data_IF_047745956558
#
_entry.id   IF_047745956558
#
_cell.length_a   1.000
_cell.length_b   1.000
_cell.length_c   1.000
_cell.angle_alpha   90.00
_cell.angle_beta   90.00
_cell.angle_gamma   90.00
#
_symmetry.space_group_name_H-M   'P 1'
#
loop_
_entity.id
_entity.type
_entity.pdbx_description
1 polymer ?
#
# COMPACT_ATOMS: atom_id res chain seq x y z
N UNK A 1 -21.87 -32.51 0.09
CA UNK A 1 -21.61 -31.18 0.54
C UNK A 1 -20.72 -30.56 -0.36
N UNK A 2 -20.04 -30.43 -1.32
CA UNK A 2 -19.93 -29.03 -2.40
C UNK A 2 -21.15 -28.46 -3.01
N UNK A 3 -22.01 -29.21 -3.00
CA UNK A 3 -23.10 -28.10 -3.48
C UNK A 3 -24.04 -27.36 -2.48
N UNK A 4 -24.01 -27.63 -1.40
CA UNK A 4 -24.75 -26.95 -0.18
C UNK A 4 -23.34 -25.73 0.24
N UNK A 5 -22.60 -26.34 -0.25
CA UNK A 5 -21.36 -25.33 0.25
C UNK A 5 -21.75 -23.80 -0.43
N UNK A 6 -21.63 -25.00 -2.14
CA UNK A 6 -22.08 -23.52 -3.42
C UNK A 6 -23.29 -22.40 -2.85
N UNK A 7 -24.25 -23.32 -2.42
CA UNK A 7 -25.81 -22.49 -2.23
C UNK A 7 -25.53 -21.43 -1.15
N UNK A 8 -25.03 -21.84 -0.09
CA UNK A 8 -24.58 -20.86 1.01
C UNK A 8 -23.55 -19.71 0.34
N UNK A 9 -22.35 -20.00 -0.26
CA UNK A 9 -21.83 -18.95 -0.89
C UNK A 9 -22.31 -18.20 -1.99
N UNK A 10 -23.80 -18.76 -2.96
CA UNK A 10 -24.77 -18.10 -3.68
C UNK A 10 -25.20 -17.14 -3.03
N UNK A 11 -25.89 -18.04 -1.90
CA UNK A 11 -27.04 -17.01 -0.93
C UNK A 11 -26.38 -15.85 -0.17
N UNK A 12 -24.82 -15.61 0.52
CA UNK A 12 -24.09 -14.59 1.25
C UNK A 12 -23.84 -13.78 0.01
N UNK A 13 -23.60 -14.00 -1.67
CA UNK A 13 -23.42 -13.21 -2.63
C UNK A 13 -24.55 -12.56 -2.81
N UNK A 14 -25.79 -12.81 -2.66
CA UNK A 14 -27.21 -12.46 -2.88
C UNK A 14 -27.39 -11.21 -1.72
N UNK A 15 -27.13 -11.94 -0.67
CA UNK A 15 -27.63 -10.63 0.56
C UNK A 15 -26.47 -9.96 0.77
N UNK A 16 -25.40 -9.95 0.14
CA UNK A 16 -24.12 -8.62 0.10
C UNK A 16 -24.86 -7.94 -0.57
N UNK A 17 -24.68 -8.31 -2.18
CA UNK A 17 -25.32 -7.77 -3.21
C UNK A 17 -26.39 -6.97 -2.73
N UNK A 18 -27.78 -7.30 -2.46
CA UNK A 18 -28.57 -6.13 -1.69
C UNK A 18 -28.15 -5.25 -0.43
N UNK A 19 -27.76 -5.90 0.35
CA UNK A 19 -27.24 -4.94 1.37
C UNK A 19 -26.10 -3.98 0.32
N UNK A 20 -25.34 -3.71 -0.45
CA UNK A 20 -24.74 -3.08 -1.11
C UNK A 20 -25.72 -2.08 -2.10
N UNK A 21 -26.84 -2.52 -2.30
CA UNK A 21 -27.62 -1.74 -3.19
C UNK A 21 -28.22 -0.96 -2.17
N UNK A 22 -28.51 -0.97 -1.29
CA UNK A 22 -29.22 -0.52 -0.09
C UNK A 22 -28.40 0.53 0.25
N UNK A 23 -26.99 1.06 0.44
CA UNK A 23 -25.87 1.33 1.11
C UNK A 23 -25.57 1.18 2.10
N UNK A 24 -25.91 -0.34 2.64
CA UNK A 24 -25.67 -0.39 4.34
C UNK A 24 -23.79 -1.06 4.25
N UNK A 25 -23.21 -1.45 2.41
CA UNK A 25 -21.96 -2.11 3.09
C UNK A 25 -20.94 -0.87 2.97
N UNK A 26 -21.27 0.45 3.05
CA UNK A 26 -20.64 1.99 3.57
C UNK A 26 -19.64 1.69 4.09
N UNK A 27 -19.46 0.61 5.48
CA UNK A 27 -18.34 0.37 6.33
C UNK A 27 -17.43 -0.44 5.59
N UNK A 28 -17.68 -1.30 4.33
CA UNK A 28 -16.26 -2.29 4.11
C UNK A 28 -16.16 -1.45 2.73
N UNK A 29 -16.26 -0.58 2.55
CA UNK A 29 -15.64 0.68 1.16
C UNK A 29 -14.64 1.89 2.04
N UNK A 30 -13.87 0.99 2.36
CA UNK A 30 -12.46 1.62 2.70
C UNK A 30 -11.77 2.02 1.44
N UNK A 31 -12.08 1.69 0.40
CA UNK A 31 -11.52 2.27 -0.56
C UNK A 31 -12.18 3.39 -1.78
N UNK A 32 -11.20 4.07 -1.88
CA UNK A 32 -11.71 5.46 -2.95
C UNK A 32 -12.84 4.80 -4.21
N UNK A 33 -12.53 3.63 -5.12
CA UNK A 33 -13.15 3.26 -5.95
C UNK A 33 -14.47 2.29 -5.54
N UNK A 34 -14.93 2.34 -4.27
CA UNK A 34 -16.30 1.73 -4.10
C UNK A 34 -17.19 3.46 -4.06
N UNK A 35 -16.76 4.28 -4.30
CA UNK A 35 -17.64 5.48 -4.70
C UNK A 35 -17.67 6.05 -6.31
N UNK A 36 -16.87 4.65 -6.42
CA UNK A 36 -16.60 5.39 -8.23
C UNK A 36 -17.86 4.40 -8.63
N UNK A 37 -18.23 3.18 -8.19
CA UNK A 37 -18.40 2.01 -8.76
C UNK A 37 -20.03 2.30 -8.01
N UNK A 38 -20.39 2.69 -6.72
CA UNK A 38 -22.11 3.16 -5.99
C UNK A 38 -22.30 3.73 -7.15
N UNK A 39 -23.69 3.19 -7.58
CA UNK A 39 -24.15 3.58 -8.95
C UNK A 39 -23.75 3.39 -10.22
N UNK A 40 -22.93 2.61 -10.66
CA UNK A 40 -22.73 2.16 -11.48
C UNK A 40 -23.93 1.14 -12.31
N UNK A 41 -24.61 1.99 -13.22
CA UNK A 41 -25.63 1.66 -14.10
C UNK A 41 -25.21 0.51 -15.27
N UNK A 42 -25.79 0.09 -15.70
CA UNK A 42 -25.47 -0.93 -16.95
C UNK A 42 -27.14 -0.99 -17.55
N UNK A 43 -27.24 -0.24 -18.26
CA UNK A 43 -28.40 0.08 -19.01
C UNK A 43 -29.47 0.59 -18.40
N UNK A 44 -29.25 1.43 -16.86
CA UNK A 44 -29.91 2.30 -16.19
C UNK A 44 -30.41 1.04 -14.82
N UNK A 45 -29.71 0.03 -15.08
CA UNK A 45 -29.89 -1.18 -13.74
C UNK A 45 -28.49 -1.18 -12.98
N UNK A 46 -28.40 -0.79 -11.74
CA UNK A 46 -27.31 -0.89 -10.94
C UNK A 46 -26.58 -2.84 -11.47
N UNK A 47 -25.71 -2.39 -10.68
CA UNK A 47 -24.86 -3.36 -10.84
C UNK A 47 -25.13 -4.49 -9.66
N UNK A 48 -25.39 -3.92 -8.96
CA UNK A 48 -25.35 -4.49 -7.40
C UNK A 48 -26.88 -5.55 -7.70
N UNK A 49 -28.22 -4.81 -8.39
CA UNK A 49 -29.75 -5.51 -8.14
C UNK A 49 -29.25 -6.80 -9.11
N UNK A 50 -28.23 -6.00 -10.20
CA UNK A 50 -28.15 -7.73 -11.66
C UNK A 50 -27.31 -8.72 -10.89
N UNK A 51 -26.15 -8.22 -9.91
CA UNK A 51 -25.43 -8.97 -9.34
C UNK A 51 -26.63 -10.21 -8.67
N UNK A 52 -27.41 -9.34 -7.38
CA UNK A 52 -28.17 -9.62 -6.81
C UNK A 52 -29.28 -11.18 -7.71
N UNK A 53 -29.63 -10.83 -8.71
CA UNK A 53 -30.61 -11.34 -9.14
C UNK A 53 -29.69 -12.99 -10.33
N UNK A 54 -28.48 -12.88 -10.55
CA UNK A 54 -27.97 -13.42 -10.71
C UNK A 54 -27.87 -14.63 -9.89
N UNK A 55 -27.08 -14.23 -8.84
CA UNK A 55 -26.81 -15.01 -7.70
C UNK A 55 -28.22 -15.68 -6.95
N UNK A 56 -29.43 -15.48 -6.58
CA UNK A 56 -30.47 -15.82 -6.23
C UNK A 56 -31.15 -16.81 -7.39
N UNK A 57 -30.39 -16.86 -8.87
CA UNK A 57 -30.92 -17.65 -10.04
C UNK A 57 -30.23 -18.93 -9.74
N UNK A 58 -28.98 -18.59 -9.69
CA UNK A 58 -28.61 -19.95 -9.19
C UNK A 58 -28.60 -20.65 -8.15
N UNK A 59 -28.90 -19.84 -6.79
CA UNK A 59 -29.36 -20.21 -5.55
C UNK A 59 -30.69 -21.48 -6.13
N UNK A 60 -31.47 -20.68 -6.67
CA UNK A 60 -32.83 -21.41 -7.02
C UNK A 60 -32.40 -22.77 -8.14
N UNK A 61 -32.34 -22.31 -9.32
CA UNK A 61 -31.68 -23.55 -10.15
C UNK A 61 -30.84 -24.60 -9.67
N UNK A 62 -29.81 -24.50 -8.52
CA UNK A 62 -29.02 -25.59 -7.40
C UNK A 62 -30.03 -26.05 -6.53
N UNK A 63 -30.88 -25.14 -5.92
CA UNK A 63 -32.28 -25.82 -5.00
C UNK A 63 -33.08 -26.82 -6.14
N UNK A 64 -34.08 -26.61 -6.99
CA UNK A 64 -34.57 -27.08 -8.07
C UNK A 64 -33.71 -28.74 -8.67
N UNK A 65 -32.66 -28.34 -8.77
CA UNK A 65 -31.45 -29.68 -9.25
C UNK A 65 -31.19 -30.29 -8.39
N UNK A 66 -31.31 -30.14 -6.43
CA UNK A 66 -31.04 -31.38 -5.96
C UNK A 66 -31.37 -32.54 -5.94
N UNK A 67 -32.58 -33.08 -6.60
CA UNK A 67 -32.54 -34.29 -6.90
C UNK A 67 -31.58 -35.09 -8.43
N UNK A 68 -31.19 -34.10 -8.69
CA UNK A 68 -30.58 -34.41 -10.27
C UNK A 68 -29.07 -35.01 -9.72
N UNK A 69 -27.86 -35.82 -9.88
CA UNK A 69 -26.92 -36.14 -10.00
C UNK A 69 -25.91 -35.05 -10.69
N UNK A 70 -26.33 -35.02 -11.72
CA UNK A 70 -25.35 -34.05 -12.49
C UNK A 70 -25.92 -32.72 -13.04
N UNK A 71 -24.87 -31.38 -13.00
CA UNK A 71 -25.31 -30.28 -13.26
C UNK A 71 -25.78 -29.92 -14.65
N UNK A 72 -26.91 -29.11 -14.86
CA UNK A 72 -27.28 -28.94 -15.50
C UNK A 72 -26.52 -28.21 -16.91
N UNK A 73 -26.67 -28.17 -18.06
CA UNK A 73 -25.92 -27.25 -18.85
C UNK A 73 -26.19 -26.03 -18.96
N UNK A 74 -27.60 -25.86 -18.77
CA UNK A 74 -27.98 -24.64 -18.22
C UNK A 74 -27.53 -23.74 -16.71
N UNK A 75 -26.95 -24.32 -15.80
CA UNK A 75 -26.27 -24.05 -15.00
C UNK A 75 -24.83 -23.90 -15.33
N UNK A 76 -24.05 -24.63 -15.57
CA UNK A 76 -22.48 -24.33 -16.29
C UNK A 76 -22.51 -23.14 -17.19
N UNK A 77 -23.39 -23.53 -18.19
CA UNK A 77 -23.35 -21.48 -19.06
C UNK A 77 -23.92 -20.50 -18.35
N UNK A 78 -24.11 -20.36 -17.29
CA UNK A 78 -24.69 -19.34 -16.38
C UNK A 78 -23.76 -18.76 -15.68
N UNK A 79 -23.09 -19.93 -14.95
CA UNK A 79 -21.65 -19.76 -14.40
C UNK A 79 -20.49 -19.56 -15.26
N UNK A 80 -20.38 -19.76 -16.57
CA UNK A 80 -19.15 -19.32 -17.39
C UNK A 80 -19.82 -18.00 -17.64
N UNK A 81 -20.84 -17.60 -17.97
CA UNK A 81 -21.15 -16.23 -18.43
C UNK A 81 -21.00 -15.44 -17.78
N UNK A 82 -21.66 -15.73 -16.15
CA UNK A 82 -20.98 -14.85 -15.53
C UNK A 82 -19.70 -14.56 -14.94
N UNK A 83 -18.32 -15.57 -14.90
CA UNK A 83 -17.19 -15.56 -14.80
C UNK A 83 -16.95 -14.81 -15.81
N UNK A 84 -17.05 -14.51 -17.17
CA UNK A 84 -16.76 -13.84 -18.06
C UNK A 84 -16.87 -12.06 -18.18
N UNK A 85 -18.29 -12.30 -17.57
CA UNK A 85 -19.05 -10.88 -16.97
C UNK A 85 -17.75 -10.14 -15.78
N UNK A 86 -17.64 -11.18 -14.48
CA UNK A 86 -17.11 -10.70 -13.51
C UNK A 86 -15.66 -10.29 -14.17
N UNK A 87 -14.88 -11.63 -15.18
CA UNK A 87 -13.43 -11.24 -15.58
C UNK A 87 -13.08 -9.82 -16.34
N UNK A 88 -13.78 -9.44 -16.99
CA UNK A 88 -14.52 -8.20 -17.94
C UNK A 88 -14.01 -6.67 -16.89
N UNK A 89 -15.11 -7.13 -15.65
CA UNK A 89 -15.20 -5.88 -14.63
C UNK A 89 -13.73 -6.09 -13.52
N UNK A 90 -13.06 -6.90 -13.35
CA UNK A 90 -11.67 -7.55 -12.85
C UNK A 90 -10.70 -6.74 -13.57
N UNK A 91 -10.67 -7.22 -15.28
CA UNK A 91 -10.10 -6.34 -15.69
C UNK A 91 -10.12 -4.74 -15.98
N UNK A 92 -11.25 -4.58 -15.90
CA UNK A 92 -11.17 -2.30 -15.91
C UNK A 92 -11.01 -2.17 -14.53
N UNK A 93 -11.24 -2.95 -13.15
CA UNK A 93 -10.62 -2.88 -12.00
C UNK A 93 -9.01 -2.87 -11.96
N UNK A 94 -8.23 -3.32 -13.08
CA UNK A 94 -6.90 -3.82 -13.11
C UNK A 94 -6.11 -2.68 -13.68
N UNK A 95 -7.12 -2.04 -14.45
CA UNK A 95 -6.71 -0.50 -15.26
C UNK A 95 -7.36 0.40 -14.71
N UNK A 96 -7.97 0.52 -13.56
CA UNK A 96 -8.75 1.70 -13.25
C UNK A 96 -8.35 1.96 -11.64
N UNK A 97 -9.28 1.77 -10.59
CA UNK A 97 -9.33 1.70 -9.08
C UNK A 97 -10.32 0.77 -8.74
N UNK A 98 -9.46 0.08 -7.70
CA UNK A 98 -9.67 -1.01 -6.94
C UNK A 98 -10.79 -0.82 -6.31
N UNK A 99 -12.07 -1.74 -6.65
CA UNK A 99 -13.33 -1.70 -5.84
C UNK A 99 -13.47 -3.04 -4.86
N UNK A 100 -13.25 -2.96 -3.74
CA UNK A 100 -13.50 -3.86 -2.50
C UNK A 100 -14.44 -4.39 -2.42
N UNK A 101 -15.58 -3.84 -2.36
CA UNK A 101 -16.76 -4.58 -3.07
C UNK A 101 -17.50 -5.69 -3.94
N UNK A 102 -16.70 -5.14 -4.96
CA UNK A 102 -16.51 -5.82 -6.43
C UNK A 102 -15.99 -7.15 -6.16
N UNK A 103 -14.62 -6.95 -5.66
CA UNK A 103 -13.53 -8.49 -5.31
C UNK A 103 -13.74 -8.92 -4.18
N UNK A 104 -15.31 -8.31 -3.54
CA UNK A 104 -15.77 -9.63 -2.34
C UNK A 104 -16.80 -10.50 -3.12
N UNK A 105 -17.29 -9.95 -4.04
CA UNK A 105 -18.43 -10.53 -4.93
C UNK A 105 -17.27 -11.60 -5.84
N UNK A 106 -16.90 -11.00 -6.09
CA UNK A 106 -16.07 -11.72 -7.37
C UNK A 106 -15.30 -13.54 -6.68
N UNK A 107 -14.66 -12.95 -5.60
CA UNK A 107 -14.51 -14.31 -4.69
C UNK A 107 -15.60 -15.21 -4.31
N UNK A 108 -16.70 -14.60 -4.33
CA UNK A 108 -17.81 -15.43 -3.71
C UNK A 108 -18.52 -16.35 -5.10
N UNK A 109 -18.38 -15.54 -6.18
CA UNK A 109 -18.74 -16.27 -7.61
C UNK A 109 -17.98 -17.35 -7.70
N UNK A 110 -16.46 -16.81 -7.73
CA UNK A 110 -15.74 -17.65 -8.19
C UNK A 110 -15.35 -18.53 -6.99
N UNK A 111 -15.49 -18.64 -5.60
CA UNK A 111 -16.24 -19.76 -4.99
C UNK A 111 -17.06 -20.90 -5.07
N UNK A 112 -18.16 -20.24 -5.75
CA UNK A 112 -19.01 -21.42 -5.81
C UNK A 112 -18.81 -21.57 -7.19
N UNK A 113 -18.32 -21.14 -8.43
CA UNK A 113 -17.87 -21.92 -9.47
C UNK A 113 -16.85 -22.89 -8.95
N UNK A 114 -15.80 -22.90 -8.51
CA UNK A 114 -14.97 -23.64 -7.91
C UNK A 114 -15.46 -24.94 -7.32
N UNK A 115 -16.15 -24.86 -6.46
CA UNK A 115 -16.79 -25.96 -5.89
C UNK A 115 -18.08 -26.97 -6.86
N UNK A 116 -18.10 -26.34 -7.78
CA UNK A 116 -18.70 -26.83 -8.91
C UNK A 116 -18.36 -27.32 -10.13
N UNK A 117 -17.23 -27.14 -10.21
CA UNK A 117 -16.02 -27.43 -11.21
C UNK A 117 -16.12 -28.71 -11.78
N UNK A 118 -16.10 -29.90 -11.04
CA UNK A 118 -15.70 -31.23 -11.31
C UNK A 118 -16.64 -31.52 -11.91
N UNK A 119 -15.85 -31.86 -13.57
CA UNK A 119 -17.12 -32.37 -14.60
C UNK A 119 -16.80 -31.47 -15.61
N UNK A 120 -16.24 -30.55 -15.86
CA UNK A 120 -16.62 -29.41 -17.23
C UNK A 120 -15.22 -28.89 -17.80
N UNK A 121 -15.11 -29.04 -19.01
CA UNK A 121 -13.50 -28.40 -19.33
C UNK A 121 -14.02 -27.09 -19.83
N UNK A 122 -15.55 -26.78 -19.84
CA UNK A 122 -15.50 -25.24 -20.34
C UNK A 122 -15.39 -24.22 -19.25
N UNK A 123 -16.11 -24.88 -18.22
CA UNK A 123 -15.98 -23.84 -17.23
C UNK A 123 -14.40 -23.60 -16.46
N UNK A 124 -14.06 -24.56 -16.20
CA UNK A 124 -12.38 -25.15 -15.82
C UNK A 124 -11.45 -23.91 -16.85
N UNK A 125 -11.52 -23.71 -18.34
CA UNK A 125 -10.66 -22.76 -19.06
C UNK A 125 -11.46 -21.68 -18.89
N UNK A 126 -12.55 -21.32 -17.89
CA UNK A 126 -12.99 -19.91 -17.88
C UNK A 126 -12.61 -19.69 -16.47
N UNK A 127 -12.84 -20.35 -15.56
CA UNK A 127 -12.07 -20.12 -14.34
C UNK A 127 -10.83 -19.78 -13.90
N UNK A 128 -9.96 -20.55 -15.01
CA UNK A 128 -8.58 -20.10 -14.98
C UNK A 128 -7.93 -19.10 -15.54
N UNK A 129 -8.68 -18.70 -16.53
CA UNK A 129 -8.89 -17.16 -16.84
C UNK A 129 -9.48 -15.98 -16.05
N UNK A 130 -10.04 -16.32 -15.38
CA UNK A 130 -10.94 -15.71 -14.48
C UNK A 130 -10.02 -15.59 -13.08
N UNK A 131 -9.48 -16.47 -12.90
CA UNK A 131 -8.10 -16.37 -11.63
C UNK A 131 -7.15 -15.42 -11.57
N UNK A 132 -6.26 -15.41 -13.43
CA UNK A 132 -4.85 -15.24 -13.81
C UNK A 132 -5.34 -13.64 -13.45
N UNK A 133 -6.99 -13.30 -14.03
CA UNK A 133 -7.24 -11.70 -13.97
C UNK A 133 -7.83 -10.87 -12.25
N UNK A 134 -8.20 -11.69 -11.87
CA UNK A 134 -8.43 -11.83 -10.37
C UNK A 134 -7.66 -11.66 -9.70
N UNK A 135 -6.41 -12.15 -9.98
CA UNK A 135 -5.54 -11.77 -9.16
C UNK A 135 -4.47 -10.83 -9.58
N UNK A 136 -4.41 -10.13 -11.04
CA UNK A 136 -4.04 -9.30 -11.11
C UNK A 136 -4.61 -7.98 -10.68
N UNK A 137 -6.34 -8.15 -10.73
CA UNK A 137 -6.88 -6.79 -9.79
C UNK A 137 -6.55 -6.88 -8.17
N UNK A 138 -6.47 -8.03 -7.63
CA UNK A 138 -6.19 -8.04 -6.33
C UNK A 138 -4.37 -7.61 -6.28
N UNK A 139 -4.11 -7.79 -6.80
CA UNK A 139 -2.37 -6.69 -6.84
C UNK A 139 -2.67 -5.06 -6.87
N UNK A 140 -3.41 -4.84 -7.79
CA UNK A 140 -3.58 -3.43 -8.04
C UNK A 140 -4.43 -3.27 -6.45
N UNK A 141 -5.31 -3.75 -5.83
CA UNK A 141 -5.97 -3.33 -4.29
C UNK A 141 -4.47 -3.56 -3.31
N UNK A 142 -3.55 -4.24 -3.41
CA UNK A 142 -2.56 -4.57 -2.62
C UNK A 142 -1.27 -3.54 -3.17
N UNK A 143 -1.44 -2.72 -4.26
CA UNK A 143 -0.60 -1.62 -4.45
C UNK A 143 -1.08 -0.47 -3.45
N UNK A 144 -2.31 0.04 -3.97
CA UNK A 144 -2.95 0.88 -3.29
C UNK A 144 -3.16 1.01 -1.95
N UNK A 145 -3.26 0.20 -1.17
CA UNK A 145 -2.58 -0.04 0.34
C UNK A 145 -0.87 0.20 0.60
N UNK A 146 -0.06 -0.01 -0.14
CA UNK A 146 1.24 -0.27 0.25
C UNK A 146 1.66 1.33 -0.32
N UNK A 147 0.61 2.77 -0.09
CA UNK A 147 0.88 3.88 -0.13
C UNK A 147 1.64 4.23 1.18
N UNK A 148 2.64 5.21 0.99
CA UNK A 148 3.31 5.63 2.28
C UNK A 148 2.81 6.10 3.07
N UNK A 149 2.88 5.72 4.35
CA UNK A 149 1.91 6.51 5.45
C UNK A 149 2.97 7.77 6.26
N UNK A 150 2.54 9.29 6.11
CA UNK A 150 3.44 10.14 7.16
C UNK A 150 3.27 9.93 8.83
N UNK A 151 3.74 10.08 9.01
CA UNK A 151 4.17 10.52 10.66
C UNK A 151 3.38 11.75 10.68
N UNK A 152 4.08 12.54 10.38
CA UNK A 152 3.78 14.46 10.02
C UNK A 152 3.16 14.93 8.82
N UNK A 153 2.58 15.95 8.63
CA UNK A 153 1.65 16.55 7.87
C UNK A 153 1.05 15.84 6.46
N UNK A 154 0.68 16.39 6.00
CA UNK A 154 -0.38 15.65 4.89
C UNK A 154 0.27 14.47 3.72
N UNK A 155 -0.64 14.03 3.17
CA UNK A 155 0.11 12.92 1.91
C UNK A 155 0.33 13.50 0.92
N UNK A 156 -0.32 14.54 0.26
CA UNK A 156 -0.36 15.53 -0.82
C UNK A 156 0.84 16.71 -0.37
N UNK A 157 1.46 16.73 0.78
CA UNK A 157 2.47 17.88 0.76
C UNK A 157 3.54 17.43 0.12
N UNK A 158 4.30 19.38 -0.80
CA UNK A 158 5.31 19.08 -1.72
C UNK A 158 6.27 18.74 -1.33
N UNK A 159 6.70 18.52 -0.09
CA UNK A 159 7.74 17.85 0.23
C UNK A 159 7.53 16.61 1.32
N UNK A 160 8.09 15.62 0.52
CA UNK A 160 8.31 14.12 1.60
C UNK A 160 9.51 13.91 1.55
N UNK A 161 9.68 13.79 3.14
CA UNK A 161 10.89 13.31 3.85
C UNK A 161 11.01 11.97 4.38
N UNK A 162 11.78 10.96 3.64
CA UNK A 162 12.09 9.52 4.00
C UNK A 162 13.22 9.19 4.83
N UNK A 163 12.75 8.98 6.41
CA UNK A 163 13.77 9.00 7.74
C UNK A 163 14.05 8.22 8.11
N UNK A 164 15.31 7.80 8.70
CA UNK A 164 14.92 6.60 9.97
C UNK A 164 15.58 7.56 11.23
N UNK A 165 15.39 7.60 12.49
CA UNK A 165 15.83 8.25 13.62
C UNK A 165 17.15 7.49 13.83
N UNK A 166 17.63 6.92 13.60
CA UNK A 166 18.81 5.72 13.93
C UNK A 166 20.23 6.50 12.86
N UNK A 167 19.96 7.02 11.79
CA UNK A 167 20.57 7.53 10.68
C UNK A 167 20.92 9.30 11.01
N UNK A 168 22.90 9.24 11.39
CA UNK A 168 22.86 10.74 11.91
C UNK A 168 22.70 11.78 10.81
N UNK A 169 22.70 11.49 9.11
CA UNK A 169 22.40 12.71 8.37
C UNK A 169 20.79 12.85 8.18
N UNK A 170 19.89 11.91 8.78
CA UNK A 170 18.85 12.15 8.59
C UNK A 170 18.34 13.18 9.57
N UNK A 171 19.25 12.61 11.06
CA UNK A 171 19.07 13.71 12.24
C UNK A 171 19.25 14.91 11.72
N UNK A 172 20.38 15.45 11.12
CA UNK A 172 20.53 17.04 10.52
C UNK A 172 19.87 17.39 10.12
N UNK A 173 19.26 17.21 8.67
CA UNK A 173 18.10 17.45 7.62
C UNK A 173 16.85 17.69 8.47
N UNK A 174 16.54 16.76 9.38
CA UNK A 174 15.33 17.16 10.23
C UNK A 174 15.12 18.20 11.03
N UNK A 175 16.78 18.21 11.39
CA UNK A 175 16.70 19.60 12.74
C UNK A 175 16.81 20.98 11.94
N UNK A 176 17.14 20.93 10.61
CA UNK A 176 17.04 22.01 9.48
C UNK A 176 16.08 22.54 9.05
N UNK A 177 14.95 20.93 8.49
CA UNK A 177 13.71 21.57 8.40
C UNK A 177 12.59 21.68 9.35
N UNK A 178 12.89 21.42 10.75
CA UNK A 178 12.43 21.58 11.61
C UNK A 178 12.56 23.48 12.10
N UNK A 179 13.87 23.72 11.72
CA UNK A 179 14.11 25.31 11.98
C UNK A 179 13.18 26.36 10.87
N UNK A 180 13.02 25.41 9.81
CA UNK A 180 12.31 26.21 8.74
C UNK A 180 10.55 26.10 8.76
N UNK A 181 10.08 27.14 9.60
CA UNK A 181 8.38 27.13 9.94
C UNK A 181 7.53 27.69 8.58
N UNK A 182 8.57 27.94 7.55
CA UNK A 182 7.62 28.71 6.24
C UNK A 182 7.34 27.03 5.65
N UNK A 183 8.22 26.03 5.51
CA UNK A 183 7.68 24.75 5.30
C UNK A 183 7.03 23.76 5.34
N UNK A 184 6.63 24.23 6.98
CA UNK A 184 6.18 23.17 8.11
C UNK A 184 4.71 22.66 7.19
N UNK A 185 3.94 23.28 6.61
CA UNK A 185 2.24 23.57 5.91
C UNK A 185 2.78 22.36 4.69
N UNK A 186 4.11 22.33 3.99
CA UNK A 186 4.22 21.84 2.62
C UNK A 186 4.83 20.64 2.87
N UNK A 187 5.40 20.27 4.45
CA UNK A 187 6.22 18.93 4.60
C UNK A 187 5.54 18.10 5.12
N UNK A 188 6.18 16.60 4.77
CA UNK A 188 5.26 15.27 5.49
C UNK A 188 7.15 14.52 5.43
N UNK A 189 6.80 13.80 6.76
CA UNK A 189 7.54 13.04 7.10
C UNK A 189 7.05 11.70 7.44
N UNK A 190 7.83 10.98 6.64
CA UNK A 190 7.85 9.21 6.59
C UNK A 190 8.76 8.35 7.10
N UNK A 191 8.64 8.22 8.62
CA UNK A 191 9.60 7.58 9.09
C UNK A 191 9.89 5.59 8.74
N UNK A 192 10.70 5.73 8.75
CA UNK A 192 11.76 4.20 8.73
C UNK A 192 11.99 3.66 9.44
N UNK A 193 11.96 2.12 10.30
CA UNK A 193 12.44 1.74 10.94
C UNK A 193 13.77 0.81 10.26
N UNK A 194 15.28 1.45 10.49
CA UNK A 194 15.83 0.19 10.29
C UNK A 194 16.67 -0.43 11.73
N UNK A 195 16.42 -0.01 12.61
CA UNK A 195 16.75 -0.80 13.79
C UNK A 195 15.51 -0.91 14.53
N UNK A 196 15.67 -1.90 15.75
CA UNK A 196 14.57 -2.28 16.61
C UNK A 196 14.26 -1.09 17.42
N UNK A 197 15.49 -0.45 17.56
CA UNK A 197 15.16 1.34 18.55
C UNK A 197 14.55 2.39 18.09
N UNK A 198 14.20 2.00 16.84
CA UNK A 198 13.46 3.27 15.65
C UNK A 198 12.18 3.18 15.71
N UNK A 199 11.80 2.16 16.01
CA UNK A 199 10.18 1.93 16.63
C UNK A 199 9.77 2.94 17.70
N UNK A 200 10.68 2.97 18.61
CA UNK A 200 10.50 4.04 19.84
C UNK A 200 10.61 5.52 19.63
N UNK A 201 11.35 5.43 19.07
CA UNK A 201 11.83 7.15 18.89
C UNK A 201 10.26 7.64 17.71
N UNK A 202 10.25 6.69 16.88
CA UNK A 202 8.64 7.01 16.52
C UNK A 202 7.72 7.12 16.53
N UNK A 203 7.39 6.21 17.72
CA UNK A 203 6.20 6.17 18.74
C UNK A 203 6.08 7.40 19.73
N UNK A 204 7.63 8.31 19.61
CA UNK A 204 7.45 9.04 21.02
C UNK A 204 7.59 10.74 19.94
N UNK A 205 7.78 10.28 18.76
CA UNK A 205 7.70 11.56 17.80
C UNK A 205 5.86 11.76 17.23
N UNK A 206 5.50 10.66 16.96
CA UNK A 206 3.77 10.45 16.64
C UNK A 206 3.42 11.56 17.80
N UNK A 207 3.24 11.13 19.47
CA UNK A 207 2.80 11.44 20.36
C UNK A 207 3.45 12.65 20.61
N UNK A 208 4.27 13.09 20.16
CA UNK A 208 4.52 15.03 20.43
C UNK A 208 3.74 15.45 19.57
N UNK A 209 4.10 15.15 18.23
CA UNK A 209 2.62 15.89 17.26
C UNK A 209 1.72 16.15 17.31
N UNK A 210 1.00 14.65 18.23
CA UNK A 210 -0.25 15.02 18.27
C UNK A 210 -0.85 15.61 19.78
N UNK A 211 0.27 15.77 20.18
CA UNK A 211 -0.16 16.39 21.62
C UNK A 211 0.18 17.78 21.85
N UNK A 212 1.68 18.44 20.95
CA UNK A 212 1.92 19.77 20.79
C UNK A 212 1.69 20.12 19.44
N UNK A 213 1.25 20.02 18.42
CA UNK A 213 1.28 20.40 17.29
C UNK A 213 2.20 20.25 16.85
N UNK A 214 3.45 20.36 17.13
CA UNK A 214 4.58 21.99 17.20
C UNK A 214 5.65 20.04 16.38
N UNK A 215 6.29 20.60 15.20
CA UNK A 215 7.38 20.05 14.58
C UNK A 215 8.86 19.99 15.24
N UNK A 216 9.26 21.21 15.86
CA UNK A 216 10.52 21.25 16.71
C UNK A 216 10.46 20.19 17.47
N UNK A 217 9.29 20.23 18.48
CA UNK A 217 9.28 19.26 19.96
C UNK A 217 9.49 18.02 19.47
N UNK A 218 8.42 17.66 18.39
CA UNK A 218 8.69 16.31 17.74
C UNK A 218 9.80 15.78 17.04
N UNK A 219 10.56 16.85 16.08
CA UNK A 219 12.14 16.21 16.16
C UNK A 219 12.90 16.14 17.42
N UNK A 220 12.76 16.86 18.12
CA UNK A 220 13.76 16.91 19.43
C UNK A 220 13.19 15.21 20.14
N UNK A 221 12.22 14.99 19.83
CA UNK A 221 11.45 14.00 20.77
C UNK A 221 11.96 12.48 20.28
N UNK A 222 12.76 12.65 18.75
CA UNK A 222 13.08 11.77 17.89
C UNK A 222 14.17 11.06 18.64
N UNK A 223 14.80 11.89 19.48
CA UNK A 223 16.40 11.84 19.89
C UNK A 223 16.45 11.81 21.11
N UNK A 224 15.11 11.48 22.12
CA UNK A 224 15.38 11.23 23.69
C UNK A 224 15.22 9.95 23.90
N UNK A 225 15.72 9.91 25.43
CA UNK A 225 15.46 8.20 25.63
C UNK A 225 14.77 7.34 25.78
N UNK A 226 14.35 6.01 25.45
CA UNK A 226 13.26 5.40 25.16
C UNK A 226 12.17 5.14 26.54
N UNK A 227 11.17 5.37 26.07
CA UNK A 227 10.07 4.15 26.64
C UNK A 227 9.87 2.94 26.20
N UNK A 228 9.69 1.83 26.78
CA UNK A 228 9.22 0.71 26.24
C UNK A 228 7.62 0.40 25.33
N UNK A 229 7.41 -0.10 24.35
CA UNK A 229 6.37 -0.16 23.14
C UNK A 229 5.52 -1.33 23.99
N UNK A 230 4.20 -1.41 23.49
CA UNK A 230 3.47 -2.23 23.35
C UNK A 230 3.57 -2.96 22.14
N UNK A 231 3.14 -4.07 22.24
CA UNK A 231 3.23 -5.52 21.43
C UNK A 231 2.49 -4.92 20.38
N UNK A 232 1.16 -4.28 20.38
CA UNK A 232 0.12 -3.88 19.39
C UNK A 232 1.10 -2.49 18.57
N UNK A 233 1.55 -1.64 19.78
CA UNK A 233 2.22 -0.54 18.58
C UNK A 233 2.92 -0.63 18.16
N UNK A 234 3.83 -1.70 18.41
CA UNK A 234 5.14 -2.24 17.55
C UNK A 234 5.26 -2.78 15.88
N UNK A 235 4.02 -3.94 16.21
CA UNK A 235 3.26 -4.33 14.80
C UNK A 235 2.54 -3.13 14.20
N UNK A 236 1.82 -2.20 14.63
CA UNK A 236 1.72 -0.90 14.01
C UNK A 236 2.84 -0.34 13.15
N UNK A 237 3.64 0.08 13.84
CA UNK A 237 4.74 1.22 13.43
C UNK A 237 5.29 0.14 12.33
N UNK A 238 5.51 -0.94 12.60
CA UNK A 238 6.22 -2.26 11.58
C UNK A 238 5.82 -2.35 10.69
N UNK A 239 4.22 -2.22 10.50
CA UNK A 239 2.87 -1.74 9.21
C UNK A 239 3.47 -0.91 8.21
N UNK A 240 3.51 0.15 9.07
CA UNK A 240 3.79 2.16 8.76
C UNK A 240 5.24 1.71 8.03
N UNK A 241 5.98 1.24 8.95
CA UNK A 241 7.89 1.28 8.71
C UNK A 241 7.66 0.50 7.29
N UNK A 242 7.41 -0.87 6.94
CA UNK A 242 7.47 -1.50 5.86
C UNK A 242 6.90 -0.81 4.85
N UNK A 243 5.26 -0.30 4.43
CA UNK A 243 4.69 0.35 4.12
C UNK A 243 6.16 1.75 3.02
N UNK A 244 6.53 2.06 3.79
CA UNK A 244 7.39 3.15 3.77
C UNK A 244 8.73 2.83 2.52
N UNK A 245 9.36 1.67 2.95
CA UNK A 245 10.43 0.83 3.10
C UNK A 245 9.90 0.65 1.43
N UNK A 246 8.85 -0.06 1.31
CA UNK A 246 8.36 -0.56 0.41
C UNK A 246 7.98 0.20 -1.29
N UNK A 247 7.50 1.50 -0.67
CA UNK A 247 7.49 2.97 -1.89
C UNK A 247 8.86 3.54 -2.10
N UNK A 248 9.86 3.15 -0.92
CA UNK A 248 11.09 3.33 -1.44
C UNK A 248 11.80 2.87 -2.35
N UNK A 249 11.69 1.47 -2.16
CA UNK A 249 12.18 0.32 -3.34
C UNK A 249 12.42 0.36 -4.73
N UNK A 250 10.25 0.91 -4.75
CA UNK A 250 9.59 1.12 -6.00
C UNK A 250 10.19 2.36 -6.26
N UNK A 251 10.48 3.59 -5.76
CA UNK A 251 10.96 5.02 -6.20
C UNK A 251 12.49 4.74 -6.74
N UNK A 252 13.25 3.33 -6.41
CA UNK A 252 14.41 3.09 -7.08
C UNK A 252 15.55 3.92 -5.91
N UNK A 253 15.01 4.37 -4.36
CA UNK A 253 15.72 5.05 -3.65
C UNK A 253 16.72 3.77 -3.23
N UNK A 254 18.13 4.21 -2.84
CA UNK A 254 19.11 3.03 -2.73
C UNK A 254 19.58 3.47 -0.79
N UNK A 255 19.39 5.17 -0.69
CA UNK A 255 19.87 5.26 0.62
C UNK A 255 18.49 5.92 1.65
N UNK A 256 18.78 6.43 2.33
CA UNK A 256 17.79 7.39 3.34
C UNK A 256 18.58 8.43 4.02
N UNK A 257 18.52 9.82 4.38
CA UNK A 257 17.31 10.49 4.00
C UNK A 257 17.05 10.46 2.17
N UNK A 258 15.66 10.43 2.21
CA UNK A 258 15.54 10.39 0.44
C UNK A 258 14.16 11.29 0.48
N UNK A 259 14.49 12.46 -0.06
CA UNK A 259 13.43 13.64 -0.28
C UNK A 259 12.66 13.66 -1.65
N UNK A 260 11.73 14.16 -1.72
CA UNK A 260 10.52 14.01 -2.46
C UNK A 260 9.93 15.72 -3.19
N UNK A 261 10.43 16.05 -3.68
CA UNK A 261 9.43 17.39 -3.82
C UNK A 261 8.67 17.60 -5.40
N UNK A 262 7.62 18.52 -4.98
CA UNK A 262 7.00 18.47 -6.40
C UNK A 262 7.38 19.17 -7.37
N UNK A 263 8.27 20.50 -7.01
CA UNK A 263 9.07 21.66 -7.88
C UNK A 263 10.77 21.40 -7.73
N UNK A 264 11.70 21.66 -8.61
CA UNK A 264 12.93 21.67 -8.43
C UNK A 264 13.54 22.95 -7.73
N UNK A 265 12.90 23.68 -7.30
CA UNK A 265 13.18 24.97 -6.45
C UNK A 265 12.69 24.38 -5.35
N UNK A 266 11.85 23.81 -4.89
CA UNK A 266 11.43 23.56 -3.76
C UNK A 266 12.05 22.18 -3.09
N UNK A 267 13.05 21.19 -4.13
CA UNK A 267 13.70 20.82 -3.94
C UNK A 267 15.09 21.58 -3.29
N UNK A 268 16.14 22.42 -3.77
CA UNK A 268 16.91 23.01 -3.73
C UNK A 268 16.75 23.78 -2.09
N UNK A 269 15.64 24.41 -1.88
CA UNK A 269 15.45 25.36 -0.63
C UNK A 269 15.17 23.87 0.82
N UNK A 270 14.85 22.78 0.23
CA UNK A 270 14.91 21.40 1.10
C UNK A 270 15.59 20.57 1.01
N UNK A 271 16.72 21.04 0.03
CA UNK A 271 17.76 19.77 0.33
C UNK A 271 18.79 20.76 -0.40
N UNK A 272 19.83 21.36 0.55
CA UNK A 272 21.33 22.17 0.29
C UNK A 272 22.40 21.03 -0.38
N UNK A 273 22.22 19.65 0.07
CA UNK A 273 23.17 18.63 -0.29
C UNK A 273 22.98 17.29 -1.00
N UNK A 274 21.43 17.33 -1.73
CA UNK A 274 20.89 16.29 -2.79
C UNK A 274 20.18 16.75 -4.15
N UNK A 275 21.36 17.78 -4.80
CA UNK A 275 21.24 17.89 -6.31
C UNK A 275 20.51 16.61 -7.36
N UNK A 276 19.67 16.37 -7.57
CA UNK A 276 19.69 14.85 -8.24
C UNK A 276 19.99 14.46 -9.62
N UNK A 277 20.70 13.69 -9.86
CA UNK A 277 21.00 13.19 -11.04
C UNK A 277 19.56 12.53 -12.00
N UNK A 278 18.93 13.24 -12.35
CA UNK A 278 18.08 13.17 -13.19
C UNK A 278 17.06 12.10 -13.73
N UNK A 279 16.29 12.13 -14.02
CA UNK A 279 14.66 11.40 -14.60
C UNK A 279 15.27 10.18 -15.98
N UNK A 280 14.75 9.23 -15.80
CA UNK A 280 14.33 8.44 -16.97
C UNK A 280 14.82 8.19 -18.65
N UNK A 281 15.58 6.88 -18.30
CA UNK A 281 15.20 6.72 -19.72
C UNK A 281 16.57 5.28 -20.32
N UNK A 282 16.08 4.22 -20.53
CA UNK A 282 16.46 3.27 -21.53
C UNK A 282 18.21 3.00 -21.62
N UNK A 283 18.46 1.88 -21.32
CA UNK A 283 19.55 0.90 -21.80
C UNK A 283 20.97 0.87 -21.47
N UNK A 284 21.57 0.14 -21.77
CA UNK A 284 22.55 -0.84 -21.05
C UNK A 284 24.23 -0.08 -20.75
N UNK A 285 24.58 -0.35 -19.73
CA UNK A 285 26.48 -0.46 -19.62
C UNK A 285 27.00 0.86 -19.09
N UNK A 286 27.18 1.14 -17.86
CA UNK A 286 28.83 1.25 -16.99
C UNK A 286 28.64 2.35 -15.97
N UNK A 287 29.14 1.11 -15.15
CA UNK A 287 29.26 1.65 -13.38
C UNK A 287 30.40 2.86 -13.55
N UNK A 288 29.95 3.79 -12.96
CA UNK A 288 30.95 4.77 -12.40
C UNK A 288 30.74 5.17 -10.85
N UNK A 289 31.96 4.69 -10.61
CA UNK A 289 32.42 4.76 -9.08
C UNK A 289 32.26 6.28 -8.48
N UNK A 290 31.59 6.39 -7.80
CA UNK A 290 31.63 7.70 -6.74
C UNK A 290 31.73 7.31 -5.53
N UNK A 291 32.95 8.42 -4.91
CA UNK A 291 33.18 8.36 -3.31
C UNK A 291 32.46 8.26 -2.04
N UNK A 292 32.41 6.95 -1.46
CA UNK A 292 31.51 6.42 -0.52
C UNK A 292 31.60 7.38 1.18
N UNK A 293 31.45 9.29 0.68
CA UNK A 293 31.49 10.11 1.80
C UNK A 293 30.16 10.43 2.52
N UNK A 294 29.34 10.92 1.18
CA UNK A 294 28.12 11.91 1.29
C UNK A 294 26.81 10.61 1.34
N UNK A 295 26.52 9.08 0.84
CA UNK A 295 25.51 8.88 0.54
C UNK A 295 24.79 8.56 2.25
N UNK A 296 23.52 8.75 2.73
CA UNK A 296 22.82 8.56 3.77
C UNK A 296 23.23 7.00 3.43
N UNK A 297 22.28 6.21 4.59
CA UNK A 297 22.54 4.74 5.32
C UNK A 297 21.47 3.92 3.77
N UNK A 298 21.99 3.21 3.91
CA UNK A 298 20.88 1.88 3.13
C UNK A 298 19.45 1.31 3.90
N UNK A 299 18.61 1.49 3.89
CA UNK A 299 17.17 1.51 4.44
C UNK A 299 16.84 -0.02 4.17
N UNK A 300 17.52 -0.93 3.73
CA UNK A 300 17.30 -2.47 3.03
C UNK A 300 19.17 -2.72 4.16
N UNK A 301 18.44 -3.94 4.80
CA UNK A 301 19.03 -4.03 6.14
C UNK A 301 20.68 -4.47 5.59
N UNK A 302 20.96 -4.46 5.15
CA UNK A 302 22.80 -4.64 4.32
C UNK A 302 23.76 -4.06 4.74
N UNK A 303 23.75 -2.33 5.06
CA UNK A 303 24.40 -1.38 5.92
C UNK A 303 23.42 -1.01 6.58
N UNK A 304 24.04 -1.71 8.24
CA UNK A 304 23.44 -1.28 9.36
C UNK A 304 23.55 0.69 9.41
N UNK A 305 22.54 1.63 9.70
CA UNK A 305 22.68 3.02 9.83
C UNK A 305 24.23 3.21 11.05
N UNK A 306 24.42 1.41 11.80
CA UNK A 306 25.38 1.99 13.37
C UNK A 306 26.97 1.97 12.81
N UNK A 307 26.94 1.14 11.69
CA UNK A 307 28.35 0.70 10.71
C UNK A 307 28.78 2.43 9.90
N UNK A 308 27.81 3.06 9.17
CA UNK A 308 27.81 4.27 8.58
C UNK A 308 28.08 5.31 10.11
N UNK A 309 27.09 5.34 11.24
CA UNK A 309 27.35 6.53 12.25
C UNK A 309 28.98 6.11 12.47
N UNK A 310 29.24 4.95 12.65
CA UNK A 310 30.53 4.83 12.99
C UNK A 310 31.67 5.20 12.70
N UNK A 311 31.34 5.22 11.09
CA UNK A 311 32.16 5.52 10.28
C UNK A 311 32.44 7.78 9.80
N UNK A 312 31.25 7.56 9.81
CA UNK A 312 31.07 9.13 10.11
C UNK A 312 31.82 10.02 11.56
N UNK A 313 31.36 9.26 12.28
CA UNK A 313 31.73 9.73 13.42
C UNK A 313 33.70 9.97 14.19
N UNK A 314 34.30 8.82 12.80
CA UNK A 314 35.81 8.74 12.83
C UNK A 314 36.21 9.68 12.05
N UNK A 315 35.39 10.38 10.62
CA UNK A 315 35.91 11.26 9.82
C UNK A 315 35.63 12.45 10.00
N UNK A 316 34.72 12.66 11.03
CA UNK A 316 34.39 13.92 11.78
C UNK A 316 35.83 14.47 13.00
N UNK A 317 35.68 13.10 13.26
CA UNK A 317 36.82 13.39 14.29
C UNK A 317 38.40 13.67 14.08
N UNK A 318 38.63 13.30 12.86
CA UNK A 318 39.91 13.14 11.90
C UNK A 318 40.05 14.39 11.54
N UNK A 319 39.31 15.16 10.85
CA UNK A 319 38.80 16.40 10.26
C UNK A 319 39.11 17.54 11.12
N UNK A 320 38.17 17.58 12.37
CA UNK A 320 38.02 18.46 13.72
C UNK A 320 39.25 18.45 14.31
N UNK A 321 40.26 17.49 14.05
CA UNK A 321 42.07 17.73 14.59
C UNK A 321 43.19 18.25 13.71
N UNK A 322 42.19 18.62 12.76
CA UNK A 322 43.71 19.52 11.86
C UNK A 322 43.36 20.80 12.02
N UNK A 323 42.92 21.25 12.97
CA UNK A 323 43.04 23.05 13.25
C UNK A 323 43.94 22.90 15.00
N UNK A 324 45.22 22.80 14.11
CA UNK A 324 46.41 23.34 15.80
C UNK A 324 47.46 23.92 14.90
N UNK A 325 47.49 25.77 15.14
CA UNK A 325 48.07 26.68 14.66
C UNK A 325 49.94 26.02 14.91
N UNK A 326 50.39 26.29 13.55
CA UNK A 326 52.00 26.56 13.55
C UNK A 326 51.62 28.14 13.16
#
# INVERSE_FOLDING_TARGET
MRRAAAILFSLTGAVFCILAALGLADAVCATEGCALFKGAAIFGLDLYWIGAAFFLSISLLLLLQRRRRELSASIMLLLAAGLVVDAVLLAVQAVTVPCLSCLVVAVLLGMTSLMLLPGSTLLARTAVVWVVIFVAALAGVARDQLTPVPAYGSPTAAIKVFFSPSCFVCQMELQELAGKSHLHKDLALYPVANEPGDLEAIHRFRRVVAESGSLSMAVEALFSAGEGLSLGESLQLQVVSFRNKVFLARAGARSIPYVLASSPALLQSASARQAPTSAVAGDTGAALDLTPSDEGCGYARESSCADEAARNARLYSRNSGQSSPQ
#
